data_IF_975749293818
#
_entry.id   IF_975749293818
#
_cell.length_a   1.000
_cell.length_b   1.000
_cell.length_c   1.000
_cell.angle_alpha   90.00
_cell.angle_beta   90.00
_cell.angle_gamma   90.00
#
_symmetry.space_group_name_H-M   'P 1'
#
loop_
_entity.id
_entity.type
_entity.pdbx_description
1 polymer ?
#
# COMPACT_ATOMS: atom_id res chain seq x y z
N UNK A 1 6.86 -1.95 -69.22
CA UNK A 1 6.02 -2.88 -69.07
C UNK A 1 6.61 -3.53 -67.63
N UNK A 2 5.38 -2.91 -66.71
CA UNK A 2 5.46 -3.32 -65.11
C UNK A 2 5.15 -4.41 -64.91
N UNK A 3 5.65 -5.89 -64.47
CA UNK A 3 5.74 -6.91 -64.22
C UNK A 3 4.31 -7.02 -63.51
N UNK A 4 3.14 -7.84 -63.49
CA UNK A 4 1.79 -7.68 -62.36
C UNK A 4 2.82 -8.90 -61.72
N UNK A 5 2.96 -8.32 -60.43
CA UNK A 5 2.65 -9.11 -59.42
C UNK A 5 1.70 -9.96 -58.97
N UNK A 6 1.88 -11.29 -59.15
CA UNK A 6 0.85 -11.84 -58.64
C UNK A 6 -0.27 -11.99 -57.58
N UNK A 7 -1.66 -10.80 -57.37
CA UNK A 7 -1.76 -10.53 -55.82
C UNK A 7 -1.61 -12.04 -54.77
N UNK A 8 -2.24 -13.07 -55.26
CA UNK A 8 -2.32 -14.08 -54.75
C UNK A 8 -1.13 -14.66 -53.87
N UNK A 9 0.16 -14.16 -54.15
CA UNK A 9 1.59 -14.52 -53.78
C UNK A 9 1.65 -13.53 -52.72
N UNK A 10 1.50 -12.08 -52.86
CA UNK A 10 1.73 -11.09 -51.74
C UNK A 10 0.96 -11.43 -50.40
N UNK A 11 -0.60 -12.54 -50.54
CA UNK A 11 -1.18 -12.88 -49.10
C UNK A 11 -0.43 -13.78 -48.59
N UNK A 12 -0.04 -14.97 -49.38
CA UNK A 12 0.85 -16.41 -49.24
C UNK A 12 1.97 -15.81 -48.08
N UNK A 13 2.90 -14.85 -48.76
CA UNK A 13 4.06 -14.06 -48.40
C UNK A 13 3.37 -13.13 -46.74
N UNK A 14 2.35 -12.48 -46.97
CA UNK A 14 1.72 -12.09 -45.86
C UNK A 14 1.03 -12.87 -44.48
N UNK A 15 0.59 -14.21 -44.94
CA UNK A 15 0.73 -15.23 -43.52
C UNK A 15 1.43 -16.04 -43.52
N UNK A 16 2.64 -15.82 -44.28
CA UNK A 16 3.55 -16.44 -43.56
C UNK A 16 4.62 -15.61 -43.15
N UNK A 17 4.39 -14.49 -42.99
CA UNK A 17 5.19 -13.07 -42.37
C UNK A 17 4.38 -13.33 -40.67
N UNK A 18 3.06 -13.29 -40.90
CA UNK A 18 1.82 -13.14 -39.91
C UNK A 18 2.47 -14.86 -38.71
N UNK A 19 2.69 -15.84 -39.77
CA UNK A 19 2.48 -16.70 -38.67
C UNK A 19 3.95 -16.81 -38.02
N UNK A 20 4.79 -16.48 -38.50
CA UNK A 20 6.28 -16.31 -38.35
C UNK A 20 6.49 -15.37 -37.00
N UNK A 21 5.76 -14.12 -37.18
CA UNK A 21 5.57 -12.79 -36.20
C UNK A 21 4.81 -13.88 -34.93
N UNK A 22 3.44 -14.64 -35.31
CA UNK A 22 2.37 -15.36 -34.55
C UNK A 22 3.36 -16.47 -33.37
N UNK A 23 4.28 -17.11 -33.98
CA UNK A 23 5.51 -18.16 -33.51
C UNK A 23 6.17 -17.33 -32.50
N UNK A 24 7.33 -16.16 -33.70
CA UNK A 24 7.85 -15.25 -32.49
C UNK A 24 7.19 -14.40 -31.70
N UNK A 25 6.08 -14.43 -31.48
CA UNK A 25 4.92 -13.84 -30.60
C UNK A 25 4.64 -14.62 -29.63
N UNK A 26 5.49 -15.54 -29.00
CA UNK A 26 5.20 -15.77 -27.65
C UNK A 26 6.51 -14.57 -27.34
N UNK A 27 6.20 -13.48 -27.51
CA UNK A 27 6.07 -12.64 -26.65
C UNK A 27 6.21 -13.27 -25.20
N UNK A 28 7.39 -13.07 -24.55
CA UNK A 28 7.99 -13.22 -23.53
C UNK A 28 6.73 -12.52 -22.58
N UNK A 29 5.66 -13.58 -21.90
CA UNK A 29 4.93 -13.13 -21.12
C UNK A 29 5.08 -12.64 -20.10
N UNK A 30 5.58 -11.41 -19.92
CA UNK A 30 6.24 -10.40 -18.67
C UNK A 30 5.00 -11.25 -17.64
N UNK A 31 5.38 -11.94 -16.69
CA UNK A 31 4.88 -12.38 -15.96
C UNK A 31 4.64 -11.57 -14.29
N UNK A 32 4.36 -10.28 -13.79
CA UNK A 32 4.16 -9.56 -12.76
C UNK A 32 4.68 -10.82 -11.91
N UNK A 33 4.07 -11.71 -11.53
CA UNK A 33 3.79 -12.53 -10.16
C UNK A 33 3.38 -14.10 -10.52
N UNK A 34 3.54 -14.52 -9.78
CA UNK A 34 3.46 -16.03 -9.11
C UNK A 34 3.67 -16.44 -7.47
N UNK A 35 3.26 -17.57 -7.47
CA UNK A 35 3.23 -18.65 -5.89
C UNK A 35 4.57 -19.32 -6.01
N UNK A 36 4.86 -19.50 -5.17
CA UNK A 36 6.18 -20.28 -4.94
C UNK A 36 5.78 -21.95 -4.48
N UNK A 37 5.69 -22.67 -5.64
CA UNK A 37 5.39 -23.80 -5.29
C UNK A 37 6.28 -25.17 -4.87
N UNK A 38 7.93 -24.60 -5.01
CA UNK A 38 8.96 -25.13 -4.28
C UNK A 38 10.21 -24.53 -4.19
N UNK A 39 10.89 -24.96 -2.80
CA UNK A 39 12.32 -24.06 -2.56
C UNK A 39 13.02 -24.93 -2.60
N UNK A 40 14.04 -24.96 -2.80
CA UNK A 40 15.67 -26.32 -2.63
C UNK A 40 16.80 -25.38 -2.58
N UNK A 41 17.58 -26.24 -1.34
CA UNK A 41 19.08 -25.71 -1.72
C UNK A 41 19.81 -26.59 -2.20
N UNK A 42 20.30 -25.95 -4.00
CA UNK A 42 20.98 -27.50 -4.93
C UNK A 42 22.51 -26.74 -4.89
N UNK A 43 23.23 -27.65 -5.31
CA UNK A 43 24.47 -27.36 -5.83
C UNK A 43 24.48 -26.40 -7.01
N UNK A 44 25.36 -25.36 -7.11
CA UNK A 44 25.60 -24.39 -7.77
C UNK A 44 25.77 -24.70 -9.33
N UNK A 45 26.34 -26.36 -9.56
CA UNK A 45 26.49 -27.11 -10.65
C UNK A 45 25.35 -27.82 -11.27
N UNK A 46 24.35 -27.56 -10.76
CA UNK A 46 23.08 -27.40 -11.03
C UNK A 46 22.06 -26.64 -11.41
N UNK A 47 22.77 -25.32 -11.58
CA UNK A 47 22.16 -24.33 -12.47
C UNK A 47 22.36 -24.29 -13.57
N UNK A 48 21.55 -23.70 -15.01
CA UNK A 48 22.04 -23.84 -16.10
C UNK A 48 23.01 -22.92 -16.27
N UNK A 49 24.10 -23.43 -16.92
CA UNK A 49 24.95 -22.59 -17.82
C UNK A 49 24.70 -21.16 -18.54
N UNK A 50 23.33 -21.02 -19.35
CA UNK A 50 23.28 -20.06 -19.79
C UNK A 50 22.43 -19.38 -19.02
N UNK A 51 22.30 -19.76 -17.32
CA UNK A 51 21.54 -18.63 -16.26
C UNK A 51 22.15 -17.08 -16.38
N UNK A 52 21.63 -16.01 -16.63
CA UNK A 52 22.48 -14.55 -16.33
C UNK A 52 22.75 -14.02 -15.29
N UNK A 53 22.06 -14.74 -14.11
CA UNK A 53 22.94 -14.24 -13.23
C UNK A 53 24.23 -15.63 -12.49
N UNK A 54 25.34 -14.94 -12.25
CA UNK A 54 26.46 -15.97 -12.22
C UNK A 54 26.20 -16.26 -10.76
N UNK A 55 26.21 -17.52 -10.23
CA UNK A 55 26.43 -17.80 -9.17
C UNK A 55 27.68 -18.47 -8.39
N UNK A 56 28.31 -17.85 -7.53
CA UNK A 56 29.61 -17.82 -7.48
C UNK A 56 30.14 -18.59 -5.86
N UNK A 57 28.96 -18.81 -5.17
CA UNK A 57 29.06 -19.59 -4.01
C UNK A 57 29.00 -21.38 -4.51
N UNK A 58 29.00 -21.79 -3.53
CA UNK A 58 28.75 -23.39 -3.85
C UNK A 58 27.14 -24.24 -3.87
N UNK A 59 26.36 -23.08 -3.67
CA UNK A 59 24.89 -23.59 -3.66
C UNK A 59 24.25 -22.32 -4.26
N UNK A 60 22.78 -22.85 -4.94
CA UNK A 60 21.97 -21.73 -5.36
C UNK A 60 20.78 -22.10 -4.21
N UNK A 61 19.61 -21.07 -4.01
CA UNK A 61 18.38 -21.48 -3.82
C UNK A 61 17.78 -21.25 -5.34
N UNK A 62 17.45 -22.73 -5.60
CA UNK A 62 15.78 -22.30 -6.70
C UNK A 62 15.01 -22.29 -5.42
N UNK A 63 13.86 -21.53 -6.28
CA UNK A 63 12.64 -21.31 -6.44
C UNK A 63 11.95 -21.62 -8.02
N UNK A 64 10.93 -22.64 -7.35
CA UNK A 64 9.96 -23.01 -8.82
C UNK A 64 8.50 -22.28 -8.34
N UNK A 65 8.51 -21.24 -8.95
CA UNK A 65 7.21 -20.17 -9.15
C UNK A 65 6.50 -20.43 -9.84
N UNK A 66 5.11 -20.67 -9.99
CA UNK A 66 3.74 -21.48 -10.74
C UNK A 66 2.96 -19.53 -10.80
N UNK A 67 3.40 -19.65 -12.01
CA UNK A 67 2.40 -18.69 -12.92
C UNK A 67 0.96 -18.44 -12.66
N UNK A 68 0.17 -17.35 -12.93
CA UNK A 68 -1.61 -17.39 -12.92
C UNK A 68 -1.84 -18.30 -14.24
N UNK A 69 -0.80 -18.88 -14.92
CA UNK A 69 -1.34 -19.61 -16.30
C UNK A 69 -0.81 -20.86 -16.01
N UNK A 70 -0.36 -21.13 -14.69
CA UNK A 70 -0.20 -22.42 -14.41
C UNK A 70 1.41 -22.77 -14.85
N UNK A 71 2.20 -22.13 -15.56
CA UNK A 71 3.09 -22.32 -16.08
C UNK A 71 4.11 -22.29 -14.78
N UNK A 72 5.15 -23.38 -14.87
CA UNK A 72 5.95 -23.19 -13.50
C UNK A 72 7.68 -22.61 -13.90
N UNK A 73 8.38 -21.31 -13.46
CA UNK A 73 9.19 -21.02 -13.89
C UNK A 73 10.36 -21.11 -12.94
N UNK A 74 11.27 -21.70 -13.37
CA UNK A 74 12.46 -22.01 -12.19
C UNK A 74 13.15 -20.62 -12.23
N UNK A 75 13.51 -19.77 -11.09
CA UNK A 75 14.69 -18.55 -10.66
C UNK A 75 15.47 -19.23 -9.29
N UNK A 76 17.00 -19.13 -9.69
CA UNK A 76 18.17 -19.36 -8.95
C UNK A 76 18.57 -18.17 -8.59
N UNK A 77 18.64 -18.02 -7.01
CA UNK A 77 19.22 -16.70 -6.16
C UNK A 77 20.59 -17.83 -5.69
N UNK A 78 21.96 -16.51 -5.41
CA UNK A 78 22.94 -17.34 -4.90
C UNK A 78 22.79 -17.32 -3.13
N UNK A 79 23.24 -18.97 -2.74
CA UNK A 79 22.83 -19.01 -1.14
C UNK A 79 24.32 -18.82 -0.81
N UNK A 80 23.96 -18.11 1.00
CA UNK A 80 25.65 -17.50 1.07
C UNK A 80 26.25 -18.52 1.59
N UNK A 81 27.39 -19.05 1.45
CA UNK A 81 28.13 -20.11 2.58
C UNK A 81 28.17 -19.35 4.13
N UNK A 82 28.73 -20.82 4.78
CA UNK A 82 28.84 -20.11 6.06
C UNK A 82 29.71 -19.35 6.91
N UNK A 83 28.82 -18.24 7.22
CA UNK A 83 29.84 -17.05 8.13
C UNK A 83 29.84 -16.10 6.52
N UNK A 84 29.21 -16.52 5.54
CA UNK A 84 28.60 -15.35 4.57
C UNK A 84 27.45 -14.92 4.65
N UNK A 85 27.22 -13.54 4.41
CA UNK A 85 25.84 -12.58 4.43
C UNK A 85 25.63 -12.62 2.57
N UNK A 86 24.53 -13.10 1.93
CA UNK A 86 24.12 -12.95 0.69
C UNK A 86 23.09 -11.89 0.97
N UNK A 87 23.01 -10.40 0.27
CA UNK A 87 22.36 -9.54 0.19
C UNK A 87 21.12 -9.74 -0.52
N UNK A 88 20.97 -10.90 -1.38
CA UNK A 88 19.86 -10.71 -2.43
C UNK A 88 19.09 -11.96 -1.71
N UNK A 89 19.44 -12.94 -1.13
CA UNK A 89 18.85 -14.16 -0.46
C UNK A 89 18.03 -13.73 0.74
N UNK A 90 18.62 -13.18 1.94
CA UNK A 90 17.93 -12.15 2.71
C UNK A 90 17.53 -11.43 2.38
N UNK A 91 17.46 -10.20 0.76
CA UNK A 91 16.00 -9.32 0.74
C UNK A 91 15.00 -9.84 0.22
N UNK A 92 15.30 -11.46 -0.42
CA UNK A 92 13.89 -11.88 -0.38
C UNK A 92 13.57 -12.18 0.09
N UNK A 93 14.03 -13.22 1.46
CA UNK A 93 13.87 -13.50 2.55
C UNK A 93 12.91 -12.52 3.67
N UNK A 94 13.45 -11.49 3.62
CA UNK A 94 12.77 -10.27 4.75
C UNK A 94 11.62 -9.89 3.73
N UNK A 95 11.65 -9.75 2.61
CA UNK A 95 10.63 -9.57 1.64
C UNK A 95 9.28 -10.29 1.86
N UNK A 96 9.22 -11.32 1.52
CA UNK A 96 8.52 -12.64 2.18
C UNK A 96 8.68 -12.18 3.66
N UNK A 97 9.20 -11.85 4.34
CA UNK A 97 9.14 -11.65 6.27
C UNK A 97 9.31 -13.13 6.52
N UNK A 98 10.63 -13.85 5.96
CA UNK A 98 10.68 -15.07 6.95
C UNK A 98 12.02 -15.16 6.99
N UNK A 99 12.75 -15.93 7.87
CA UNK A 99 13.70 -16.28 8.49
C UNK A 99 14.91 -16.77 7.77
N UNK A 100 16.24 -16.91 7.29
CA UNK A 100 17.22 -17.29 6.88
C UNK A 100 16.42 -19.33 6.74
N UNK A 101 16.58 -19.38 8.30
CA UNK A 101 15.91 -20.79 8.72
C UNK A 101 14.82 -20.84 8.15
N UNK A 102 13.84 -20.51 7.51
CA UNK A 102 12.23 -20.50 7.56
C UNK A 102 12.24 -20.27 5.78
N UNK A 103 13.28 -20.57 5.12
CA UNK A 103 13.32 -20.60 3.57
C UNK A 103 12.25 -21.90 3.21
N UNK A 104 12.15 -22.89 3.88
CA UNK A 104 11.55 -24.18 3.56
C UNK A 104 9.81 -24.16 3.68
N UNK A 105 9.57 -22.97 4.41
CA UNK A 105 8.28 -22.24 4.54
C UNK A 105 7.55 -21.25 3.25
N UNK A 106 8.37 -20.97 2.16
CA UNK A 106 8.24 -20.01 1.50
C UNK A 106 6.88 -20.43 0.49
N UNK A 107 6.61 -21.88 0.69
CA UNK A 107 5.54 -22.75 0.06
C UNK A 107 4.32 -21.59 0.27
N UNK A 108 3.51 -21.56 -1.34
CA UNK A 108 2.78 -20.61 -1.59
C UNK A 108 2.96 -19.34 -1.20
N UNK A 109 4.21 -18.61 -0.57
CA UNK A 109 4.12 -17.17 -1.00
C UNK A 109 4.20 -16.75 -2.28
N UNK A 110 3.69 -15.40 -2.43
CA UNK A 110 3.09 -15.01 -3.38
C UNK A 110 4.73 -14.11 -3.49
N UNK A 111 5.39 -14.21 -4.96
CA UNK A 111 6.56 -13.73 -5.30
C UNK A 111 6.09 -12.36 -6.30
N UNK A 112 7.02 -10.92 -6.95
CA UNK A 112 7.09 -10.43 -8.20
C UNK A 112 7.87 -11.16 -9.22
N UNK A 113 7.61 -11.56 -10.10
CA UNK A 113 8.87 -11.78 -10.82
C UNK A 113 9.10 -10.87 -12.19
N UNK A 114 10.44 -10.95 -12.27
CA UNK A 114 10.86 -9.70 -13.31
C UNK A 114 11.49 -10.34 -14.45
N UNK A 115 10.94 -9.86 -15.46
CA UNK A 115 11.33 -10.97 -17.12
C UNK A 115 12.29 -9.82 -17.30
N UNK A 116 13.62 -10.58 -18.20
CA UNK A 116 14.66 -9.76 -18.45
C UNK A 116 15.26 -11.05 -19.71
N UNK A 117 15.41 -10.51 -21.18
CA UNK A 117 15.84 -11.28 -21.90
C UNK A 117 15.12 -12.87 -22.26
N UNK A 118 13.89 -12.88 -21.11
CA UNK A 118 13.12 -14.64 -21.24
C UNK A 118 13.60 -15.32 -20.21
N UNK A 119 13.93 -14.55 -18.94
CA UNK A 119 14.66 -15.05 -17.82
C UNK A 119 14.06 -14.28 -16.82
N UNK A 120 13.80 -15.03 -15.56
CA UNK A 120 12.62 -14.72 -14.76
C UNK A 120 13.66 -14.50 -13.29
N UNK A 121 13.98 -13.21 -13.16
CA UNK A 121 14.44 -12.89 -12.05
C UNK A 121 13.44 -13.00 -10.71
N UNK A 122 13.27 -12.78 -9.03
CA UNK A 122 12.42 -12.09 -8.59
C UNK A 122 13.00 -10.80 -8.28
N UNK A 123 12.03 -9.92 -8.20
CA UNK A 123 12.00 -8.44 -7.82
C UNK A 123 11.48 -8.06 -6.39
N UNK A 124 12.49 -8.63 -5.72
CA UNK A 124 12.17 -8.39 -3.95
C UNK A 124 11.38 -7.26 -3.13
N UNK A 125 12.03 -6.10 -4.29
CA UNK A 125 10.60 -5.06 -3.74
C UNK A 125 9.30 -4.82 -3.99
N UNK A 126 9.19 -5.86 -5.22
CA UNK A 126 7.80 -5.66 -5.71
C UNK A 126 7.05 -6.77 -4.50
N UNK A 127 7.98 -7.65 -4.54
CA UNK A 127 7.56 -9.36 -3.73
C UNK A 127 7.24 -8.12 -2.39
N UNK A 128 7.61 -7.69 -1.74
CA UNK A 128 7.78 -7.30 -0.84
C UNK A 128 6.27 -5.65 -0.48
N UNK A 129 6.18 -5.42 -1.82
CA UNK A 129 4.69 -4.83 -2.27
C UNK A 129 3.28 -5.82 -2.46
N UNK A 130 3.72 -6.70 -2.83
CA UNK A 130 2.34 -8.08 -3.13
C UNK A 130 1.93 -8.56 -2.33
N UNK A 131 3.44 -8.82 -1.02
CA UNK A 131 3.11 -9.03 0.86
C UNK A 131 2.33 -7.92 1.55
N UNK A 132 3.04 -6.56 1.45
CA UNK A 132 2.25 -5.47 1.90
C UNK A 132 0.84 -5.55 1.61
N UNK A 133 0.38 -5.85 0.46
CA UNK A 133 -1.01 -5.71 -0.42
C UNK A 133 -1.54 -6.86 0.04
N UNK A 134 -1.39 -7.63 0.87
CA UNK A 134 -2.24 -8.96 0.67
C UNK A 134 -2.11 -8.91 2.24
N UNK A 135 -1.45 -8.11 3.03
CA UNK A 135 -1.55 -7.83 4.55
C UNK A 135 -2.57 -6.91 4.66
N UNK A 136 -2.67 -5.76 3.72
CA UNK A 136 -3.28 -4.43 3.79
C UNK A 136 -5.03 -5.28 3.46
N UNK A 137 -4.79 -5.92 2.48
CA UNK A 137 -6.41 -6.70 2.07
C UNK A 137 -6.89 -7.62 3.24
N UNK A 138 -5.95 -8.11 4.12
CA UNK A 138 -6.50 -9.21 5.38
C UNK A 138 -5.92 -10.07 5.02
N UNK A 139 -4.96 -10.52 5.50
CA UNK A 139 -4.70 -11.93 6.14
C UNK A 139 -5.87 -11.96 7.18
N UNK A 140 -6.27 -12.93 7.81
CA UNK A 140 -7.16 -13.16 8.91
C UNK A 140 -7.20 -12.67 10.01
N UNK A 141 -5.80 -12.29 10.60
CA UNK A 141 -5.45 -12.03 12.11
C UNK A 141 -5.39 -10.87 11.83
N UNK A 142 -5.16 -9.77 10.62
CA UNK A 142 -4.36 -8.63 10.66
C UNK A 142 -6.41 -7.82 10.28
N UNK A 143 -7.15 -8.54 9.89
CA UNK A 143 -8.64 -8.04 10.11
C UNK A 143 -9.34 -7.87 11.13
N UNK A 144 -8.61 -8.86 12.27
CA UNK A 144 -9.26 -8.46 13.62
C UNK A 144 -8.84 -7.31 14.15
N UNK A 145 -7.60 -6.63 14.17
CA UNK A 145 -7.11 -5.69 15.23
C UNK A 145 -7.78 -4.03 14.08
N UNK A 146 -7.67 -4.44 12.94
CA UNK A 146 -8.29 -3.12 12.18
C UNK A 146 -9.98 -3.32 12.22
N UNK A 147 -10.63 -4.23 12.47
CA UNK A 147 -12.12 -4.51 12.21
C UNK A 147 -12.35 -3.80 13.62
N UNK A 148 -11.23 -4.20 14.85
CA UNK A 148 -11.70 -3.65 16.22
C UNK A 148 -11.59 -1.61 16.05
N UNK A 149 -10.39 -1.70 15.67
CA UNK A 149 -10.31 -0.19 15.20
C UNK A 149 -11.50 0.58 14.13
N UNK A 150 -11.57 0.24 13.41
CA UNK A 150 -13.15 0.35 13.05
C UNK A 150 -14.28 0.49 13.31
N UNK A 151 -14.99 -0.78 14.22
CA UNK A 151 -16.09 -0.57 15.29
C UNK A 151 -16.01 0.45 15.85
N UNK A 152 -14.63 0.72 16.81
CA UNK A 152 -14.49 1.49 17.74
C UNK A 152 -14.73 3.07 17.15
N UNK A 153 -14.08 3.29 15.88
CA UNK A 153 -14.53 4.25 15.30
C UNK A 153 -16.08 4.61 15.20
N UNK A 154 -16.53 3.49 14.44
CA UNK A 154 -18.55 3.66 14.40
C UNK A 154 -18.96 4.03 15.36
N UNK A 155 -18.48 3.61 16.34
CA UNK A 155 -19.09 3.08 17.88
C UNK A 155 -18.96 5.29 18.14
N UNK A 156 -17.83 5.42 18.02
CA UNK A 156 -17.71 7.07 18.43
C UNK A 156 -18.38 8.01 17.65
N UNK A 157 -18.74 7.65 16.20
CA UNK A 157 -19.55 8.55 15.44
C UNK A 157 -20.83 8.20 15.60
N UNK A 158 -21.29 6.89 16.05
CA UNK A 158 -22.80 6.67 16.36
C UNK A 158 -23.06 7.47 18.04
N UNK A 159 -21.98 7.37 18.56
CA UNK A 159 -22.08 8.43 20.04
C UNK A 159 -22.50 9.55 20.35
N UNK A 160 -21.72 10.26 19.05
CA UNK A 160 -21.75 11.45 19.07
C UNK A 160 -23.66 12.05 18.40
N UNK A 161 -24.13 11.32 17.59
CA UNK A 161 -25.28 11.24 16.84
C UNK A 161 -26.56 11.39 17.97
N UNK A 162 -26.30 10.70 18.91
CA UNK A 162 -26.97 10.34 20.00
C UNK A 162 -27.84 11.36 20.66
N UNK A 163 -29.06 11.81 20.76
CA UNK A 163 -29.90 12.57 20.95
C UNK A 163 -29.84 12.86 22.80
N UNK A 164 -30.94 13.71 23.27
CA UNK A 164 -31.12 14.15 25.13
C UNK A 164 -31.45 12.71 25.28
N UNK A 165 -32.43 11.95 24.83
CA UNK A 165 -32.72 11.07 25.16
C UNK A 165 -31.99 9.38 25.32
N UNK A 166 -30.47 9.38 24.93
CA UNK A 166 -29.70 8.58 24.90
C UNK A 166 -28.52 9.55 25.53
N UNK A 167 -28.40 10.35 26.39
CA UNK A 167 -27.32 11.04 27.03
C UNK A 167 -26.30 10.13 27.53
N UNK A 168 -26.65 9.99 28.92
CA UNK A 168 -26.11 8.23 29.39
C UNK A 168 -25.15 7.48 28.45
N UNK A 169 -26.28 7.34 27.42
CA UNK A 169 -25.50 6.32 26.56
C UNK A 169 -24.43 6.86 25.78
N UNK A 170 -24.40 7.87 24.81
CA UNK A 170 -23.42 8.94 24.27
C UNK A 170 -21.94 8.75 25.26
N UNK A 171 -22.02 9.23 26.64
CA UNK A 171 -21.26 9.56 27.17
C UNK A 171 -20.32 8.26 27.40
N UNK A 172 -21.10 7.17 27.71
CA UNK A 172 -20.30 5.42 27.87
C UNK A 172 -19.77 5.36 26.88
N UNK A 173 -20.89 5.79 25.20
CA UNK A 173 -19.36 5.50 24.25
C UNK A 173 -18.45 6.36 23.87
N UNK A 174 -18.33 7.96 23.96
CA UNK A 174 -17.65 8.68 23.95
C UNK A 174 -16.18 8.23 25.25
N UNK A 175 -16.70 7.41 26.22
CA UNK A 175 -15.62 7.29 27.15
C UNK A 175 -14.61 5.69 26.81
N UNK A 176 -15.75 4.78 26.32
CA UNK A 176 -15.10 4.06 25.05
C UNK A 176 -14.23 4.13 24.33
N UNK A 177 -14.76 4.77 23.30
CA UNK A 177 -13.84 5.62 22.03
C UNK A 177 -12.49 5.97 22.86
N UNK A 178 -12.36 6.72 23.94
CA UNK A 178 -11.34 7.82 24.14
C UNK A 178 -9.84 6.36 24.72
N UNK A 179 -10.32 4.93 25.36
CA UNK A 179 -9.61 3.87 25.29
C UNK A 179 -9.06 2.82 24.40
N UNK A 180 -10.43 2.67 23.78
CA UNK A 180 -10.66 1.28 22.64
C UNK A 180 -9.84 2.17 21.47
N UNK A 181 -10.00 3.50 20.73
CA UNK A 181 -9.29 3.69 19.47
C UNK A 181 -7.80 3.79 19.83
N UNK A 182 -7.33 4.47 20.70
CA UNK A 182 -5.80 4.35 21.13
C UNK A 182 -5.27 2.80 21.56
N UNK A 183 -6.37 2.16 22.05
CA UNK A 183 -5.60 0.77 22.38
C UNK A 183 -5.87 -0.15 20.98
N UNK A 184 -6.83 0.08 20.30
CA UNK A 184 -6.89 -0.39 18.62
C UNK A 184 -5.47 0.05 17.92
N UNK A 185 -5.49 1.48 17.96
CA UNK A 185 -3.84 1.79 17.05
C UNK A 185 -3.19 0.97 17.55
N UNK A 186 -2.40 0.99 19.24
CA UNK A 186 -1.48 0.17 19.50
C UNK A 186 -1.07 -0.89 18.85
N UNK A 187 -2.42 -2.13 18.91
CA UNK A 187 -2.44 -3.64 18.48
C UNK A 187 -2.56 -3.62 17.00
N UNK A 188 -3.18 -2.45 16.50
CA UNK A 188 -2.58 -2.85 15.06
C UNK A 188 -1.43 -2.35 14.38
N UNK A 189 -0.56 -1.33 15.26
CA UNK A 189 1.17 -0.72 14.76
C UNK A 189 1.76 -2.05 15.27
N UNK A 190 1.63 -2.17 16.19
CA UNK A 190 2.52 -3.65 16.70
C UNK A 190 2.67 -5.12 15.60
N UNK A 191 1.17 -5.36 15.86
CA UNK A 191 0.95 -6.16 14.45
C UNK A 191 1.59 -6.08 12.75
N UNK A 192 1.44 -4.71 12.93
CA UNK A 192 2.03 -4.61 10.95
C UNK A 192 3.74 -4.09 11.26
N UNK A 193 4.16 -3.66 12.29
CA UNK A 193 5.77 -3.66 12.64
C UNK A 193 5.92 -5.31 12.52
N UNK A 194 4.96 -6.12 13.45
CA UNK A 194 5.75 -7.48 13.14
C UNK A 194 5.54 -8.40 11.60
N UNK A 195 4.19 -7.99 11.15
CA UNK A 195 4.09 -8.60 9.74
C UNK A 195 4.12 -7.89 8.34
N UNK A 196 4.82 -6.80 8.54
CA UNK A 196 5.05 -5.88 7.80
C UNK A 196 6.34 -4.95 7.38
N UNK A 197 7.06 -4.53 6.26
CA UNK A 197 8.24 -3.33 6.09
C UNK A 197 7.74 -1.51 6.54
N UNK A 198 6.02 -1.52 7.04
CA UNK A 198 6.12 -0.30 7.57
C UNK A 198 6.02 -0.37 9.09
N UNK A 199 7.53 0.10 9.79
CA UNK A 199 6.97 0.39 11.03
C UNK A 199 6.24 1.52 11.70
N UNK A 200 5.26 2.02 11.80
CA UNK A 200 4.44 2.97 12.90
C UNK A 200 5.33 3.13 13.62
N UNK A 201 5.31 4.79 13.85
CA UNK A 201 5.48 4.70 15.03
C UNK A 201 4.19 4.99 16.01
N UNK A 202 3.67 4.62 17.21
CA UNK A 202 2.48 4.76 17.52
C UNK A 202 2.12 5.46 18.55
N UNK A 203 3.00 6.36 19.01
CA UNK A 203 2.65 7.26 20.13
C UNK A 203 2.03 8.56 19.92
N UNK A 204 1.97 9.02 18.38
CA UNK A 204 1.43 10.36 17.81
C UNK A 204 0.19 10.02 18.26
N UNK A 205 -0.17 8.69 17.19
CA UNK A 205 -1.36 8.31 17.01
C UNK A 205 -2.20 7.96 17.94
N UNK A 206 -1.61 7.48 19.49
CA UNK A 206 -2.09 7.02 21.02
C UNK A 206 -2.55 8.65 20.69
N UNK A 207 -1.50 9.48 21.38
CA UNK A 207 -1.71 10.86 22.28
C UNK A 207 -2.83 11.57 21.47
N UNK A 208 -3.00 11.51 19.70
CA UNK A 208 -4.35 12.31 19.51
C UNK A 208 -5.35 10.99 19.61
N UNK A 209 -5.36 10.18 19.51
CA UNK A 209 -6.45 8.75 19.60
C UNK A 209 -7.36 9.28 21.42
N UNK A 210 -6.46 9.64 22.26
CA UNK A 210 -6.86 10.11 23.25
C UNK A 210 -7.65 11.43 24.06
N UNK A 211 -7.61 12.40 22.53
CA UNK A 211 -8.46 13.81 22.41
C UNK A 211 -10.03 13.37 22.10
N UNK A 212 -11.11 13.38 22.75
CA UNK A 212 -12.51 13.26 22.45
C UNK A 212 -12.48 13.56 21.31
N UNK A 213 -12.64 14.77 20.96
CA UNK A 213 -13.05 15.31 19.32
C UNK A 213 -12.03 14.71 18.13
N UNK A 214 -11.03 14.78 18.80
CA UNK A 214 -9.84 14.51 17.46
C UNK A 214 -9.66 13.06 17.27
N UNK A 215 -10.28 12.09 18.53
CA UNK A 215 -9.83 10.92 18.29
C UNK A 215 -10.24 9.75 17.33
N UNK A 216 -11.80 9.97 16.85
CA UNK A 216 -11.70 9.93 15.29
C UNK A 216 -11.68 9.73 14.15
N UNK A 217 -10.80 11.42 14.26
CA UNK A 217 -10.17 11.96 13.07
C UNK A 217 -8.45 11.30 13.21
N UNK A 218 -8.39 11.05 14.34
CA UNK A 218 -7.00 10.45 13.95
C UNK A 218 -7.16 9.14 13.88
N UNK A 219 -7.73 8.36 14.70
CA UNK A 219 -8.20 6.90 13.96
C UNK A 219 -8.34 6.46 12.55
N UNK A 220 -9.61 7.41 11.98
CA UNK A 220 -9.68 7.56 10.53
C UNK A 220 -8.20 7.49 9.56
N UNK A 221 -7.51 8.67 10.35
CA UNK A 221 -6.57 9.01 9.65
C UNK A 221 -4.91 8.10 9.73
N UNK A 222 -4.96 7.42 10.36
CA UNK A 222 -4.21 5.91 10.88
C UNK A 222 -5.06 5.09 10.08
N UNK A 223 -6.07 4.68 9.52
CA UNK A 223 -6.07 3.82 8.80
C UNK A 223 -6.00 4.16 7.24
N UNK A 224 -6.31 5.15 7.00
CA UNK A 224 -5.97 5.81 5.68
C UNK A 224 -4.50 5.43 5.40
N UNK A 225 -3.85 6.26 6.39
CA UNK A 225 -1.87 5.65 6.26
C UNK A 225 -1.97 4.36 5.71
N UNK A 226 -2.32 3.67 7.03
CA UNK A 226 -1.74 2.22 6.74
C UNK A 226 -2.63 1.62 5.66
N UNK A 227 -3.75 1.74 5.00
CA UNK A 227 -4.13 1.69 3.74
C UNK A 227 -3.21 1.42 2.84
N UNK A 228 -2.41 3.31 2.00
CA UNK A 228 -1.69 3.62 1.80
C UNK A 228 -0.56 3.55 1.52
N UNK A 229 0.14 3.21 2.81
CA UNK A 229 1.42 2.02 3.00
C UNK A 229 1.52 0.33 2.63
N UNK A 230 0.86 0.01 2.95
CA UNK A 230 0.35 -1.48 2.84
C UNK A 230 0.05 -2.17 1.11
N UNK A 231 -1.06 -1.10 0.96
CA UNK A 231 -1.92 -1.10 -0.51
C UNK A 231 -0.53 -0.88 -1.84
N UNK A 232 0.67 -1.21 -1.67
CA UNK A 232 1.69 -0.83 -2.47
C UNK A 232 1.74 -0.19 -3.72
N UNK A 233 0.53 1.01 -3.29
CA UNK A 233 0.60 1.87 -4.58
C UNK A 233 1.33 2.94 -4.47
N UNK A 234 1.28 3.44 -5.86
CA UNK A 234 2.73 4.41 -6.45
C UNK A 234 2.87 5.46 -5.80
N UNK A 235 3.59 6.80 -5.65
CA UNK A 235 4.18 7.69 -5.33
C UNK A 235 2.61 8.49 -5.67
N UNK A 236 2.95 8.62 -6.84
CA UNK A 236 1.47 9.65 -7.66
C UNK A 236 0.61 8.75 -6.43
N UNK A 237 0.01 8.17 -6.96
CA UNK A 237 -1.64 7.12 -6.54
C UNK A 237 -1.93 7.66 -4.66
N UNK A 238 -0.88 7.47 -3.85
CA UNK A 238 -0.41 8.42 -2.46
C UNK A 238 -0.82 9.39 -2.39
N UNK A 239 -0.39 10.60 -3.38
CA UNK A 239 -0.90 11.76 -2.98
C UNK A 239 -2.98 11.79 -3.52
N UNK A 240 -3.14 11.25 -4.62
CA UNK A 240 -4.48 11.26 -4.75
C UNK A 240 -5.23 10.63 -3.68
N UNK A 241 -4.97 9.70 -2.72
CA UNK A 241 -5.68 9.77 -1.87
C UNK A 241 -6.17 10.79 -0.76
N UNK A 242 -4.74 11.35 -0.33
CA UNK A 242 -4.48 12.00 0.97
C UNK A 242 -5.41 13.67 0.00
N UNK A 243 -5.05 13.85 -0.65
CA UNK A 243 -5.69 14.79 -1.99
C UNK A 243 -7.22 14.81 -2.02
N UNK A 244 -8.04 13.97 -2.28
CA UNK A 244 -9.42 13.19 -1.67
C UNK A 244 -9.37 13.83 -0.78
N UNK A 245 -8.57 13.10 0.18
CA UNK A 245 -9.69 13.00 2.17
C UNK A 245 -9.46 14.51 2.12
N UNK A 246 -8.55 15.48 1.72
CA UNK A 246 -8.66 17.27 2.20
C UNK A 246 -10.11 17.81 1.36
N UNK A 247 -10.03 17.15 0.35
CA UNK A 247 -11.31 18.01 -0.76
C UNK A 247 -12.53 17.48 0.26
N UNK A 248 -12.91 16.22 0.52
CA UNK A 248 -13.56 16.17 1.28
C UNK A 248 -14.06 16.61 2.91
N UNK A 249 -12.77 16.99 3.37
CA UNK A 249 -12.54 17.53 4.37
C UNK A 249 -13.44 18.66 4.32
N UNK A 250 -13.01 19.50 3.59
CA UNK A 250 -12.75 20.75 3.50
C UNK A 250 -14.41 21.42 2.90
N UNK A 251 -15.18 20.29 1.89
CA UNK A 251 -16.51 19.89 1.22
C UNK A 251 -17.61 19.92 2.72
N UNK A 252 -17.14 18.86 3.54
CA UNK A 252 -17.91 18.75 4.49
C UNK A 252 -17.90 19.98 5.80
N UNK A 253 -16.82 21.31 5.75
CA UNK A 253 -17.75 22.50 6.72
C UNK A 253 -18.84 22.73 6.13
N UNK A 254 -18.35 23.59 4.52
CA UNK A 254 -20.05 24.02 4.32
C UNK A 254 -21.33 23.23 4.50
N UNK A 255 -21.13 21.62 4.50
CA UNK A 255 -22.14 20.58 4.46
C UNK A 255 -22.75 20.76 6.42
N UNK A 256 -21.77 20.81 7.05
CA UNK A 256 -22.05 20.99 7.82
C UNK A 256 -23.48 22.20 7.93
N UNK A 257 -23.22 23.48 7.86
CA UNK A 257 -23.81 24.51 7.99
C UNK A 257 -25.00 24.48 7.40
N UNK A 258 -25.63 23.35 6.08
CA UNK A 258 -26.33 23.23 5.62
C UNK A 258 -27.59 21.88 6.23
N UNK A 259 -26.81 21.56 7.31
CA UNK A 259 -27.34 20.09 7.59
C UNK A 259 -28.08 20.74 9.37
N UNK A 260 -27.26 21.97 9.94
CA UNK A 260 -27.53 22.84 10.88
C UNK A 260 -29.06 22.36 11.31
N UNK A 261 -29.65 23.35 10.68
CA UNK A 261 -31.29 23.76 10.72
C UNK A 261 -31.97 22.19 10.60
N UNK A 262 -31.92 20.88 10.25
CA UNK A 262 -32.15 19.66 10.20
C UNK A 262 -31.43 18.84 11.66
N UNK A 263 -30.49 19.26 12.26
CA UNK A 263 -29.73 18.26 13.39
C UNK A 263 -28.33 19.18 13.74
N UNK A 264 -28.58 20.01 15.00
CA UNK A 264 -27.35 20.84 15.30
C UNK A 264 -26.80 19.86 15.62
N UNK A 265 -26.86 18.64 16.73
CA UNK A 265 -25.71 17.13 16.68
C UNK A 265 -25.30 16.85 15.70
N UNK A 266 -25.48 16.41 14.72
CA UNK A 266 -25.20 16.16 13.36
C UNK A 266 -24.36 17.07 12.65
N UNK A 267 -24.27 18.85 12.50
CA UNK A 267 -23.62 19.33 11.95
C UNK A 267 -22.52 20.05 13.11
N UNK A 268 -22.72 19.75 14.38
CA UNK A 268 -21.67 19.82 15.55
C UNK A 268 -20.57 18.85 15.06
N UNK A 269 -20.97 17.22 14.78
CA UNK A 269 -20.09 16.18 14.80
C UNK A 269 -19.28 16.30 13.52
N UNK A 270 -19.97 16.64 11.96
CA UNK A 270 -19.38 16.99 10.76
C UNK A 270 -18.39 17.97 11.00
N UNK A 271 -18.79 18.97 11.56
CA UNK A 271 -17.68 20.33 11.58
C UNK A 271 -16.65 19.61 12.63
N UNK A 272 -16.78 19.19 13.42
CA UNK A 272 -15.46 18.97 14.35
C UNK A 272 -14.53 17.87 13.98
N UNK A 273 -15.16 16.80 13.25
CA UNK A 273 -14.31 16.02 12.73
C UNK A 273 -13.57 16.24 11.28
N UNK A 274 -14.22 17.16 10.53
CA UNK A 274 -14.17 18.02 9.72
C UNK A 274 -12.78 18.61 9.81
N UNK A 275 -12.91 19.97 11.32
CA UNK A 275 -12.27 20.64 11.57
C UNK A 275 -10.54 19.94 11.70
N UNK A 276 -10.98 18.68 12.76
CA UNK A 276 -9.53 18.18 13.11
C UNK A 276 -8.68 16.73 12.06
N UNK A 277 -9.81 16.13 10.94
CA UNK A 277 -9.23 15.67 10.09
C UNK A 277 -8.34 16.74 8.65
N UNK A 278 -8.95 17.89 8.17
CA UNK A 278 -8.29 18.80 7.59
C UNK A 278 -6.50 18.78 7.67
N UNK A 279 -6.21 19.22 8.78
CA UNK A 279 -4.90 19.15 8.94
C UNK A 279 -4.14 18.25 9.05
N UNK A 280 -4.60 16.57 9.34
CA UNK A 280 -3.86 15.56 9.11
C UNK A 280 -3.84 15.14 7.87
N UNK A 281 -5.01 15.92 7.06
CA UNK A 281 -5.12 15.32 5.10
C UNK A 281 -4.08 16.36 5.03
N UNK A 282 -3.52 17.34 5.29
CA UNK A 282 -2.88 18.41 4.68
C UNK A 282 -1.71 18.30 5.29
N UNK A 283 -0.86 17.50 6.28
CA UNK A 283 0.25 16.85 6.84
C UNK A 283 0.63 16.11 6.03
N UNK A 284 0.03 14.61 5.41
CA UNK A 284 0.45 13.47 4.50
C UNK A 284 0.29 13.81 3.15
N UNK A 285 -0.44 14.97 2.48
CA UNK A 285 -0.60 15.33 1.15
C UNK A 285 0.91 16.33 1.17
N UNK A 286 1.47 17.00 2.48
CA UNK A 286 2.07 17.79 2.20
C UNK A 286 3.88 17.03 2.34
N UNK A 287 3.98 15.92 3.20
CA UNK A 287 4.74 14.68 3.09
C UNK A 287 4.95 14.29 1.87
N UNK A 288 3.73 14.32 0.89
CA UNK A 288 4.01 13.56 -0.59
C UNK A 288 4.89 14.71 -1.55
N UNK A 289 3.65 15.63 -1.16
CA UNK A 289 4.08 16.98 -2.15
C UNK A 289 6.01 17.46 -2.31
N UNK A 290 6.28 17.78 -1.00
CA UNK A 290 8.03 17.22 -0.74
C UNK A 290 8.78 16.66 -1.40
N UNK A 291 7.90 15.36 -1.63
CA UNK A 291 8.95 14.68 -2.35
C UNK A 291 8.76 14.11 -3.92
N UNK A 292 7.42 14.90 -4.18
CA UNK A 292 7.09 14.65 -5.94
C UNK A 292 7.47 16.33 -6.95
N UNK A 293 7.65 17.47 -5.85
CA UNK A 293 8.00 18.45 -6.49
C UNK A 293 9.35 19.73 -5.70
N UNK A 294 9.42 20.40 -6.47
CA UNK A 294 10.30 21.67 -6.41
C UNK A 294 10.56 22.63 -4.99
N UNK A 295 8.83 21.97 -4.31
CA UNK A 295 8.20 22.88 -3.17
C UNK A 295 8.61 21.81 -1.75
N UNK A 296 9.26 22.81 -1.01
CA UNK A 296 9.37 21.55 0.75
C UNK A 296 8.26 22.44 1.19
N UNK A 297 7.19 22.16 1.45
CA UNK A 297 5.86 22.38 1.94
C UNK A 297 6.48 22.02 3.82
N UNK A 298 6.98 22.89 4.47
CA UNK A 298 6.76 22.44 6.03
C UNK A 298 5.42 21.96 6.67
N UNK A 299 5.50 20.66 6.58
CA UNK A 299 4.24 20.00 6.75
C UNK A 299 3.28 20.28 8.10
N UNK A 300 4.22 20.19 9.16
CA UNK A 300 4.04 21.13 10.16
C UNK A 300 3.24 22.43 10.43
N UNK A 301 4.16 22.94 9.45
CA UNK A 301 3.47 24.68 9.86
C UNK A 301 2.43 24.54 8.87
N UNK A 302 1.74 23.80 7.80
CA UNK A 302 0.82 23.87 7.13
C UNK A 302 -0.07 23.06 7.88
N UNK A 303 -0.01 22.04 8.75
CA UNK A 303 -1.37 21.54 9.19
C UNK A 303 -1.22 22.76 10.66
N UNK A 304 -0.66 23.23 11.12
CA UNK A 304 -0.86 23.96 11.92
C UNK A 304 -1.76 25.09 11.90
N UNK A 305 -1.00 25.70 10.13
CA UNK A 305 -1.93 26.99 10.10
C UNK A 305 -3.36 26.75 9.47
N UNK A 306 -4.00 25.18 8.90
CA UNK A 306 -4.96 25.16 8.60
C UNK A 306 -5.60 24.46 9.41
N UNK A 307 -5.25 24.01 10.99
CA UNK A 307 -5.83 23.59 12.07
C UNK A 307 -6.38 25.43 12.95
N UNK A 308 -5.57 26.23 12.52
CA UNK A 308 -6.32 27.37 13.22
C UNK A 308 -6.94 28.49 12.23
N UNK A 309 -6.89 28.25 10.81
CA UNK A 309 -7.43 29.22 9.93
C UNK A 309 -8.45 27.90 8.89
N UNK A 310 -8.66 27.10 9.47
CA UNK A 310 -9.48 26.00 8.71
C UNK A 310 -9.40 26.40 6.93
N UNK A 311 -10.41 26.36 6.40
CA UNK A 311 -10.82 26.62 5.02
C UNK A 311 -9.85 27.26 4.34
N UNK A 312 -9.81 28.41 5.00
CA UNK A 312 -8.70 29.63 4.28
C UNK A 312 -7.29 28.63 4.25
N UNK A 313 -6.65 28.71 5.17
CA UNK A 313 -5.33 27.58 5.07
C UNK A 313 -5.76 26.32 4.26
N UNK A 314 -6.56 25.45 4.08
CA UNK A 314 -6.81 24.45 3.35
C UNK A 314 -6.76 24.63 2.19
N UNK A 315 -7.33 26.23 1.54
CA UNK A 315 -7.84 26.43 0.31
C UNK A 315 -6.22 27.34 -0.20
N UNK A 316 -5.70 28.05 1.00
CA UNK A 316 -4.63 28.72 0.31
C UNK A 316 -3.17 27.65 0.27
N UNK A 317 -3.13 26.28 0.66
CA UNK A 317 -2.52 25.31 0.88
C UNK A 317 -2.93 24.47 -0.73
N UNK A 318 -3.91 24.07 -0.98
CA UNK A 318 -4.57 23.51 -2.02
C UNK A 318 -4.16 24.46 -3.60
N UNK A 319 -4.36 25.68 -3.45
CA UNK A 319 -3.96 26.50 -4.76
C UNK A 319 -2.54 26.57 -4.55
N UNK A 320 -1.47 26.55 -3.72
CA UNK A 320 -0.25 26.38 -3.79
C UNK A 320 0.15 24.96 -4.56
N UNK A 321 -0.53 24.06 -4.06
CA UNK A 321 -0.26 22.54 -4.51
C UNK A 321 -0.59 22.54 -6.12
N UNK A 322 -1.64 23.16 -6.23
CA UNK A 322 -1.85 23.44 -8.06
C UNK A 322 -0.91 23.95 -8.93
N UNK A 323 -0.76 24.67 -8.44
CA UNK A 323 0.63 25.53 -9.05
C UNK A 323 2.39 24.87 -8.82
N UNK A 324 2.28 23.85 -7.89
CA UNK A 324 3.72 23.07 -7.79
C UNK A 324 3.45 22.05 -8.55
N UNK A 325 2.56 21.24 -8.87
CA UNK A 325 2.38 19.74 -9.29
C UNK A 325 1.60 20.11 -11.10
N UNK A 326 0.95 21.08 -11.13
CA UNK A 326 0.39 21.45 -12.31
C UNK A 326 0.91 22.47 -13.02
#
# INVERSE_FOLDING_TARGET
>A
MSEHRDPDAQVDEFLELERELSAGRRASKTYEEGNVSEAAKIPASEVPDDYPVAIRTRQALQLNVETPDGETVATYLEWPGEGEESDHVEQLLDALGRGRDEFANVYGDRVALDSEDGWHGIDAEKTAALRGTEIASGDGSLDKTRNLLAVAIAVGAVGLLLDDAFHSLSEILLIITIGAIPVGIYLDAEQVKDGTSWSPTPNPWIIGGMIPIANVAVGLAYLVERHVRLSGITSGERSGVWYKALLTSVAALPLALTINPVSEIVSVAIFGYSWCFTPLAVYFDAEYVEDASDWEPKEELWAVAVFFTSILGAGAYLLRRYQKLD
#
